data_IF_383325270675
#
_entry.id   IF_383325270675
#
_cell.length_a   1.000
_cell.length_b   1.000
_cell.length_c   1.000
_cell.angle_alpha   90.00
_cell.angle_beta   90.00
_cell.angle_gamma   90.00
#
_symmetry.space_group_name_H-M   'P 1'
#
loop_
_entity.id
_entity.type
_entity.pdbx_description
1 polymer ?
#
# COMPACT_ATOMS: atom_id res chain seq x y z
N UNK A 1 4.12 11.75 -1.12
CA UNK A 1 3.56 11.07 0.73
C UNK A 1 4.67 11.56 1.01
N UNK A 2 5.89 11.13 1.30
CA UNK A 2 7.06 10.97 1.60
C UNK A 2 7.67 12.56 1.92
N UNK A 3 7.84 13.73 0.99
CA UNK A 3 7.79 14.62 1.08
C UNK A 3 6.82 15.95 1.46
N UNK A 4 5.30 15.81 1.54
CA UNK A 4 4.45 16.24 2.12
C UNK A 4 4.46 16.33 3.66
N UNK A 5 4.60 14.82 4.10
CA UNK A 5 5.05 14.78 5.17
C UNK A 5 5.71 14.54 6.00
N UNK A 6 6.78 15.10 5.20
CA UNK A 6 8.10 15.91 5.89
C UNK A 6 7.79 17.09 6.14
N UNK A 7 7.26 18.02 5.37
CA UNK A 7 6.48 19.00 5.10
C UNK A 7 5.90 19.27 6.17
N UNK A 8 4.45 18.69 6.06
CA UNK A 8 3.73 18.38 7.45
C UNK A 8 4.16 18.72 8.85
N UNK A 9 5.09 17.42 9.27
CA UNK A 9 6.14 16.99 10.20
C UNK A 9 7.03 18.32 10.74
N UNK A 10 7.58 18.97 9.69
CA UNK A 10 8.55 20.32 10.18
C UNK A 10 7.55 21.39 10.64
N UNK A 11 6.38 20.96 10.28
CA UNK A 11 5.24 22.43 10.41
C UNK A 11 5.28 23.28 9.04
N UNK A 12 5.79 23.92 8.14
CA UNK A 12 5.94 24.26 6.94
C UNK A 12 4.69 24.15 6.26
N UNK A 13 3.52 22.91 6.79
CA UNK A 13 2.00 22.91 5.92
C UNK A 13 1.45 22.58 7.13
N UNK A 14 0.14 22.80 7.23
CA UNK A 14 -0.68 22.98 8.48
C UNK A 14 -1.40 21.59 8.34
N UNK A 15 -1.98 21.16 6.93
CA UNK A 15 -2.84 19.95 6.68
C UNK A 15 -2.60 19.49 5.12
N UNK A 16 -2.76 18.21 4.92
CA UNK A 16 -2.47 17.62 3.54
C UNK A 16 -3.44 16.38 3.77
N UNK A 17 -4.35 15.91 2.68
CA UNK A 17 -4.91 15.10 2.38
C UNK A 17 -5.13 14.01 1.20
N UNK A 18 -4.07 13.57 1.75
CA UNK A 18 -3.28 12.29 0.53
C UNK A 18 -3.05 11.11 0.60
N UNK A 19 -3.29 10.59 2.42
CA UNK A 19 -2.57 8.82 2.35
C UNK A 19 -3.67 8.73 3.28
N UNK A 20 -3.37 7.27 3.33
CA UNK A 20 -4.31 6.54 4.19
C UNK A 20 -3.38 6.24 5.73
N UNK A 21 -4.35 5.59 6.85
CA UNK A 21 -4.03 5.41 8.00
C UNK A 21 -2.78 4.58 8.26
N UNK A 22 -2.37 3.33 7.63
CA UNK A 22 -1.38 2.36 7.33
C UNK A 22 0.08 3.15 6.83
N UNK A 23 -0.04 4.02 5.98
CA UNK A 23 1.32 4.89 5.51
C UNK A 23 1.48 5.78 6.53
N UNK A 24 0.75 6.53 7.23
CA UNK A 24 0.95 7.56 8.01
C UNK A 24 1.55 6.68 9.15
N UNK A 25 1.35 5.31 9.95
CA UNK A 25 1.96 4.95 11.07
C UNK A 25 3.41 4.58 10.63
N UNK A 26 3.68 3.93 9.20
CA UNK A 26 4.78 4.09 8.95
C UNK A 26 5.91 4.76 8.66
N UNK A 27 5.18 6.02 7.83
CA UNK A 27 5.35 6.87 8.14
C UNK A 27 6.54 7.62 9.63
N UNK A 28 5.09 7.64 10.68
CA UNK A 28 5.93 7.85 11.98
C UNK A 28 6.91 6.73 12.35
N UNK A 29 6.81 5.61 12.34
CA UNK A 29 7.71 4.56 12.88
C UNK A 29 8.67 5.01 12.33
N UNK A 30 9.22 5.18 10.86
CA UNK A 30 10.33 5.15 10.17
C UNK A 30 11.66 6.29 9.93
N UNK A 31 10.15 7.50 9.85
CA UNK A 31 10.63 9.19 9.63
C UNK A 31 10.67 10.21 11.20
N UNK A 32 10.63 9.46 12.46
CA UNK A 32 10.21 10.11 13.80
C UNK A 32 9.27 11.47 13.70
N UNK A 33 8.20 10.51 12.74
CA UNK A 33 7.05 11.22 12.71
C UNK A 33 5.91 11.43 13.99
N UNK A 34 5.54 12.42 14.78
CA UNK A 34 3.92 12.35 14.85
C UNK A 34 2.82 12.85 14.13
N UNK A 35 2.51 12.16 13.04
CA UNK A 35 1.69 12.54 12.43
C UNK A 35 0.55 11.56 12.81
N UNK A 36 -0.76 12.79 12.87
CA UNK A 36 -2.19 12.84 13.36
C UNK A 36 -3.14 12.47 12.54
N UNK A 37 -4.51 11.76 12.36
CA UNK A 37 -5.55 11.97 11.55
C UNK A 37 -6.72 12.23 12.04
N UNK A 38 -7.20 13.49 11.18
CA UNK A 38 -8.49 14.17 11.83
C UNK A 38 -9.52 13.72 11.30
N UNK A 39 -9.98 12.96 10.17
CA UNK A 39 -11.34 12.46 9.81
C UNK A 39 -10.84 11.51 8.43
N UNK A 40 -11.40 10.48 8.29
CA UNK A 40 -12.00 9.71 7.15
C UNK A 40 -12.65 10.66 6.17
N UNK A 41 -11.97 10.93 4.46
CA UNK A 41 -12.49 11.51 3.43
C UNK A 41 -12.55 10.14 2.31
N UNK A 42 -14.17 10.50 1.30
CA UNK A 42 -14.40 10.17 0.36
C UNK A 42 -12.63 9.32 -0.53
N UNK A 43 -12.25 8.17 -0.44
CA UNK A 43 -11.00 7.79 -1.13
C UNK A 43 -11.41 7.14 -2.49
N UNK A 44 -10.28 6.33 -3.33
CA UNK A 44 -10.56 6.01 -4.19
C UNK A 44 -9.90 4.87 -3.70
N UNK A 45 -10.64 3.43 -4.39
CA UNK A 45 -10.32 2.28 -3.93
C UNK A 45 -9.08 2.07 -4.76
N UNK A 46 -8.13 0.96 -4.44
CA UNK A 46 -7.33 0.59 -5.18
C UNK A 46 -7.25 -0.54 -5.32
N UNK A 47 -7.32 -0.64 -7.22
CA UNK A 47 -7.57 -1.74 -8.38
C UNK A 47 -6.29 -1.97 -8.93
N UNK A 48 -6.53 -2.91 -10.01
CA UNK A 48 -5.15 -3.75 -10.31
C UNK A 48 -6.17 -3.00 -12.00
N UNK A 49 -5.36 -2.56 -12.84
CA UNK A 49 -4.78 -2.36 -14.21
C UNK A 49 -4.18 -3.08 -15.34
N UNK A 50 -4.62 -3.10 -16.43
CA UNK A 50 -3.61 -3.81 -17.21
C UNK A 50 -3.65 -2.71 -18.58
N UNK A 51 -3.14 -3.12 -19.36
CA UNK A 51 -2.91 -2.49 -20.85
C UNK A 51 -2.68 -3.29 -21.64
N UNK A 52 -2.23 -4.59 -21.16
CA UNK A 52 -2.27 -5.39 -22.10
C UNK A 52 -3.13 -7.40 -22.54
N UNK A 53 -4.24 -7.22 -21.35
CA UNK A 53 -4.51 -7.72 -20.88
C UNK A 53 -6.66 -7.55 -20.63
N UNK A 54 -7.30 -7.74 -21.11
CA UNK A 54 -8.99 -7.38 -20.39
C UNK A 54 -9.46 -8.09 -18.88
N UNK A 55 -9.20 -9.18 -19.06
CA UNK A 55 -9.52 -9.79 -17.57
C UNK A 55 -8.75 -10.37 -16.80
N UNK A 56 -9.12 -10.80 -15.97
CA UNK A 56 -8.27 -11.38 -14.31
C UNK A 56 -7.29 -12.92 -15.01
N UNK A 57 -8.95 -13.72 -16.33
CA UNK A 57 -8.55 -15.11 -16.70
C UNK A 57 -7.37 -14.74 -17.54
N UNK A 58 -6.98 -14.01 -18.29
CA UNK A 58 -5.96 -14.23 -19.16
C UNK A 58 -4.51 -13.48 -18.33
N UNK A 59 -4.69 -13.26 -17.05
CA UNK A 59 -2.86 -13.85 -16.68
C UNK A 59 -2.46 -15.13 -16.34
N UNK A 60 -1.23 -14.99 -17.06
CA UNK A 60 -0.66 -16.81 -16.72
C UNK A 60 0.10 -16.54 -15.83
N UNK A 61 0.40 -17.62 -15.18
CA UNK A 61 1.45 -18.00 -14.34
C UNK A 61 3.07 -17.57 -14.93
N UNK A 62 3.80 -16.80 -14.05
CA UNK A 62 5.01 -16.29 -14.71
C UNK A 62 4.65 -14.68 -15.10
N UNK A 63 3.68 -14.27 -14.88
CA UNK A 63 3.01 -12.63 -15.24
C UNK A 63 3.99 -11.85 -14.02
N UNK A 64 4.48 -10.72 -14.90
CA UNK A 64 5.10 -9.55 -13.85
C UNK A 64 3.88 -8.83 -13.36
N UNK A 65 3.59 -8.53 -12.04
CA UNK A 65 3.18 -7.31 -11.81
C UNK A 65 3.73 -6.31 -10.65
N UNK A 66 3.40 -5.56 -11.50
CA UNK A 66 4.42 -3.75 -10.81
C UNK A 66 3.59 -3.85 -9.30
N UNK A 67 3.96 -3.52 -8.59
CA UNK A 67 3.47 -3.12 -7.08
C UNK A 67 4.29 -1.84 -6.94
N UNK A 68 3.41 -1.00 -5.70
CA UNK A 68 4.37 0.13 -5.19
C UNK A 68 5.76 -0.17 -4.47
N UNK A 69 6.41 1.08 -3.87
CA UNK A 69 7.85 0.32 -3.56
C UNK A 69 7.54 1.07 -2.35
N UNK A 70 6.77 1.82 -1.50
CA UNK A 70 6.49 1.64 -0.28
C UNK A 70 6.18 0.47 0.65
N UNK A 71 6.29 0.36 1.56
CA UNK A 71 5.92 -1.23 2.48
C UNK A 71 4.62 -1.13 2.83
N UNK A 72 3.74 -0.42 2.91
CA UNK A 72 2.34 0.16 3.09
C UNK A 72 1.54 -0.26 2.15
N UNK A 73 1.77 0.93 0.77
CA UNK A 73 1.07 0.49 -0.62
C UNK A 73 1.51 -1.04 -0.99
N UNK A 74 2.77 -1.41 -0.97
CA UNK A 74 3.21 -2.74 -1.24
C UNK A 74 2.14 -4.26 -0.64
N UNK A 75 2.28 -3.69 0.55
CA UNK A 75 1.12 -4.76 1.67
C UNK A 75 -0.21 -4.48 0.56
N UNK A 76 -0.71 -3.44 0.91
CA UNK A 76 -2.11 -3.70 0.30
C UNK A 76 -2.26 -4.01 -1.25
N UNK A 77 -1.17 -3.99 -1.98
CA UNK A 77 -1.15 -4.73 -3.39
C UNK A 77 -0.76 -6.15 -3.60
N UNK A 78 -0.25 -6.74 -2.29
CA UNK A 78 -0.17 -8.44 -1.94
C UNK A 78 -1.71 -8.57 -1.43
N UNK A 79 -2.24 -8.13 -0.58
CA UNK A 79 -3.41 -8.46 -0.29
C UNK A 79 -4.39 -8.47 -1.41
N UNK A 80 -4.48 -7.56 -2.33
CA UNK A 80 -5.37 -7.56 -3.26
C UNK A 80 -5.11 -8.58 -4.42
N UNK A 81 -3.84 -8.51 -4.61
CA UNK A 81 -3.37 -9.87 -5.57
C UNK A 81 -4.12 -11.51 -4.58
N UNK A 82 -4.06 -10.94 -3.05
CA UNK A 82 -4.41 -12.51 -2.42
C UNK A 82 -5.83 -12.70 -3.17
N UNK A 83 -6.77 -11.76 -3.23
CA UNK A 83 -8.50 -11.67 -3.22
C UNK A 83 -8.34 -11.94 -4.88
N UNK A 84 -7.30 -11.65 -5.49
CA UNK A 84 -7.36 -12.50 -7.17
C UNK A 84 -6.92 -13.79 -7.11
N UNK A 85 -6.78 -14.29 -6.03
CA UNK A 85 -6.28 -15.65 -6.08
C UNK A 85 -4.88 -15.70 -6.95
N UNK A 86 -3.89 -14.80 -7.01
CA UNK A 86 -2.61 -15.25 -7.92
C UNK A 86 -1.70 -15.13 -6.67
N UNK A 87 -1.36 -15.03 -5.96
CA UNK A 87 -0.34 -15.57 -4.49
C UNK A 87 -1.47 -15.52 -3.17
N UNK A 88 -0.65 -16.48 -2.38
CA UNK A 88 -0.79 -16.76 -0.92
C UNK A 88 -0.01 -15.79 -0.27
N UNK A 89 -0.58 -15.34 0.44
CA UNK A 89 0.25 -15.07 2.03
C UNK A 89 0.09 -15.82 3.08
N UNK A 90 0.86 -15.81 4.03
CA UNK A 90 1.35 -16.30 5.29
C UNK A 90 0.36 -15.84 6.23
N UNK A 91 -0.89 -16.96 6.62
CA UNK A 91 -2.18 -16.74 7.58
C UNK A 91 -1.67 -15.59 8.31
N UNK A 92 -0.41 -15.75 9.24
CA UNK A 92 0.35 -15.33 10.16
C UNK A 92 0.63 -14.30 9.92
N UNK A 93 1.02 -13.54 8.71
CA UNK A 93 1.84 -12.16 8.76
C UNK A 93 0.93 -10.52 8.67
N UNK A 94 1.63 -9.70 9.68
CA UNK A 94 1.12 -8.58 9.63
C UNK A 94 0.68 -7.62 8.84
N UNK A 95 -0.79 -7.94 7.89
CA UNK A 95 -1.22 -6.99 6.48
C UNK A 95 -0.76 -5.88 6.30
N UNK A 96 -0.81 -4.89 7.81
CA UNK A 96 -0.13 -3.64 7.62
C UNK A 96 1.25 -3.45 6.54
N UNK A 97 2.04 -4.58 6.79
CA UNK A 97 3.55 -4.70 6.45
C UNK A 97 4.12 -5.93 6.00
N UNK A 98 3.50 -6.18 5.07
CA UNK A 98 3.87 -7.36 4.38
C UNK A 98 5.13 -7.86 3.71
N UNK A 99 6.45 -8.41 4.05
CA UNK A 99 7.64 -8.81 3.17
C UNK A 99 6.95 -9.40 2.07
N UNK A 100 7.95 -9.65 1.01
CA UNK A 100 7.47 -10.28 -0.10
C UNK A 100 8.39 -11.93 0.58
N UNK A 101 8.73 -12.54 1.34
CA UNK A 101 9.22 -13.24 1.72
C UNK A 101 7.94 -14.56 2.22
N UNK A 102 6.81 -13.13 2.69
CA UNK A 102 5.61 -14.42 3.12
C UNK A 102 4.78 -14.29 2.12
N UNK A 103 5.07 -13.94 0.51
CA UNK A 103 4.26 -15.21 -0.19
C UNK A 103 4.35 -16.03 -0.22
N UNK A 104 3.80 -17.38 -0.42
CA UNK A 104 4.09 -18.23 0.48
C UNK A 104 3.73 -19.50 -1.20
N UNK A 105 2.78 -18.46 -1.85
CA UNK A 105 2.32 -19.59 -3.12
C UNK A 105 2.23 -18.33 -4.05
#
# INVERSE_FOLDING_TARGET
>A
LLQNDKALNEGEIDVNVERHTAYMKNFNESQDGDLVALTAIPTVPAGIFSNTHKSLEEIKKGAKIAVPNDASNTSRAYVLLQKAKYITLDPDVDISSVPKDDIIK
#
